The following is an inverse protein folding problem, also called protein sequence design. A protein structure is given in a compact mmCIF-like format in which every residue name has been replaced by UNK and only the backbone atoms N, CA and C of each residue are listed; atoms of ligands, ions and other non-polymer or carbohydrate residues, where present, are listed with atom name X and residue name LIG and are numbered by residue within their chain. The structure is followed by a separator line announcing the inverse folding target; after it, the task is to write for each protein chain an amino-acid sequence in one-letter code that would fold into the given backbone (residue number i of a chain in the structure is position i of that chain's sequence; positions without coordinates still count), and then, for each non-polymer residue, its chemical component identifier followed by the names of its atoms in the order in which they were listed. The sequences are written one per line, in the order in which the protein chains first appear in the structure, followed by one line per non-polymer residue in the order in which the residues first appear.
data_IF_291474602192
#
_entry.id   IF_291474602192
#
_cell.length_a   1.000
_cell.length_b   1.000
_cell.length_c   1.000
_cell.angle_alpha   90.00
_cell.angle_beta   90.00
_cell.angle_gamma   90.00
#
_symmetry.space_group_name_H-M   'P 1'
#
loop_
_entity.id
_entity.type
_entity.pdbx_description
1 polymer ?
#
# COMPACT_ATOMS: atom_id res chain seq x y z
N UNK A 1 15.05 26.22 -29.25
CA UNK A 1 14.38 26.58 -27.89
C UNK A 1 13.50 25.53 -27.79
N UNK A 2 13.57 24.44 -26.65
CA UNK A 2 12.30 23.13 -26.83
C UNK A 2 11.28 23.50 -25.86
N UNK A 3 9.88 23.51 -26.68
CA UNK A 3 8.89 23.69 -25.80
C UNK A 3 8.67 22.58 -24.81
N UNK A 4 7.81 22.77 -23.60
CA UNK A 4 7.14 22.07 -22.82
C UNK A 4 5.82 22.04 -22.38
N UNK A 5 5.34 21.22 -21.84
CA UNK A 5 4.15 21.15 -21.95
C UNK A 5 3.56 22.31 -20.24
N UNK A 6 2.53 23.01 -20.68
CA UNK A 6 2.58 23.83 -19.66
C UNK A 6 1.88 22.82 -18.18
N UNK A 7 0.71 22.27 -18.56
CA UNK A 7 0.46 21.02 -17.53
C UNK A 7 1.11 20.06 -16.70
N UNK A 8 2.14 19.45 -17.48
CA UNK A 8 3.26 18.72 -16.93
C UNK A 8 4.55 19.17 -16.14
N UNK A 9 5.12 20.09 -17.15
CA UNK A 9 5.82 20.85 -17.26
C UNK A 9 7.93 19.56 -18.03
N UNK A 10 6.89 18.99 -18.41
CA UNK A 10 7.55 17.49 -19.11
C UNK A 10 7.68 18.09 -20.35
N UNK A 11 8.79 17.91 -21.65
CA UNK A 11 9.48 17.77 -22.97
C UNK A 11 8.17 16.88 -23.53
N UNK A 12 7.81 15.31 -23.34
CA UNK A 12 7.18 14.57 -23.66
C UNK A 12 7.74 14.04 -25.19
N UNK A 13 6.36 13.38 -25.59
CA UNK A 13 7.03 13.48 -27.42
C UNK A 13 6.43 14.47 -28.16
N UNK A 14 7.42 14.71 -29.30
CA UNK A 14 6.82 16.34 -29.74
C UNK A 14 5.93 16.44 -30.75
N UNK A 15 5.82 15.10 -31.20
CA UNK A 15 4.74 15.11 -32.27
C UNK A 15 3.45 15.22 -31.76
N UNK A 16 3.02 15.09 -30.28
CA UNK A 16 1.79 14.93 -29.05
C UNK A 16 1.73 16.42 -28.53
N UNK A 17 2.64 17.48 -28.87
CA UNK A 17 2.77 18.31 -28.44
C UNK A 17 1.31 19.41 -29.30
N UNK A 18 0.57 19.73 -28.66
CA UNK A 18 -0.50 21.20 -29.94
C UNK A 18 -0.37 22.51 -28.87
N UNK A 19 0.22 23.32 -30.10
CA UNK A 19 0.54 24.88 -29.82
C UNK A 19 -0.76 25.76 -29.63
N UNK A 20 -0.38 26.98 -28.59
CA UNK A 20 -1.60 27.49 -28.87
C UNK A 20 -1.95 28.09 -29.85
N UNK A 21 -3.21 28.20 -31.02
CA UNK A 21 -3.13 28.20 -31.71
C UNK A 21 -3.36 29.49 -32.41
N UNK A 22 -3.30 30.86 -31.08
CA UNK A 22 -3.06 31.87 -31.21
C UNK A 22 -1.72 32.53 -31.16
N UNK A 23 -1.60 32.13 -30.33
CA UNK A 23 0.32 32.14 -29.93
C UNK A 23 1.59 31.86 -30.67
N UNK A 24 1.36 30.58 -30.22
CA UNK A 24 2.24 29.68 -30.84
C UNK A 24 3.05 29.15 -29.82
N UNK A 25 3.53 30.58 -29.11
CA UNK A 25 4.36 30.03 -28.14
C UNK A 25 4.13 28.87 -26.68
N UNK A 26 3.05 28.86 -26.46
CA UNK A 26 2.47 27.77 -25.34
C UNK A 26 2.10 26.83 -26.33
N UNK A 27 2.33 25.33 -25.33
CA UNK A 27 2.11 24.04 -26.01
C UNK A 27 1.69 23.22 -24.67
N UNK A 28 0.70 22.19 -24.91
CA UNK A 28 0.44 21.27 -24.01
C UNK A 28 0.34 19.91 -25.24
N UNK A 29 0.58 18.91 -24.05
CA UNK A 29 0.89 17.43 -24.70
C UNK A 29 -1.28 17.28 -24.84
N UNK A 30 -1.16 16.87 -26.00
CA UNK A 30 -2.45 16.18 -25.89
C UNK A 30 -3.37 15.17 -25.22
N UNK A 31 -2.10 14.54 -24.40
CA UNK A 31 -2.76 13.58 -23.22
C UNK A 31 -2.74 14.49 -21.88
N UNK A 32 -2.48 15.52 -22.04
CA UNK A 32 -2.51 16.70 -20.65
C UNK A 32 -3.73 17.34 -20.69
N UNK A 33 -3.94 17.91 -22.09
CA UNK A 33 -5.94 18.66 -22.05
C UNK A 33 -6.43 17.66 -21.68
N UNK A 34 -7.61 18.57 -20.59
CA UNK A 34 -8.72 17.79 -19.85
C UNK A 34 -9.66 17.39 -20.69
N UNK A 35 -9.83 17.17 -21.83
CA UNK A 35 -10.96 16.98 -22.90
C UNK A 35 -11.21 15.62 -23.06
N UNK A 36 -12.20 15.24 -22.33
CA UNK A 36 -12.30 13.74 -22.79
C UNK A 36 -12.76 13.34 -24.15
N UNK A 37 -12.07 12.42 -24.65
CA UNK A 37 -11.92 11.79 -26.39
C UNK A 37 -10.83 12.67 -26.81
N UNK A 38 -10.01 12.75 -26.87
CA UNK A 38 -9.06 12.97 -27.96
C UNK A 38 -8.82 11.84 -29.32
N UNK A 39 -9.44 11.51 -30.27
CA UNK A 39 -9.21 10.77 -31.62
C UNK A 39 -8.15 11.15 -32.04
N UNK A 40 -6.58 10.32 -32.54
CA UNK A 40 -5.03 10.63 -33.05
C UNK A 40 -5.85 11.29 -34.33
N UNK A 41 -7.36 11.25 -34.80
CA UNK A 41 -7.26 11.35 -36.56
C UNK A 41 -7.97 12.70 -36.78
N UNK A 42 -7.99 13.86 -35.71
CA UNK A 42 -8.71 14.82 -36.19
C UNK A 42 -7.92 15.96 -35.20
N UNK A 43 -7.47 17.05 -36.31
CA UNK A 43 -6.45 18.23 -35.84
C UNK A 43 -7.41 18.88 -34.74
N UNK A 44 -6.24 19.58 -33.57
CA UNK A 44 -6.78 19.72 -32.23
C UNK A 44 -6.93 21.30 -32.14
N UNK A 45 -7.51 21.93 -32.24
CA UNK A 45 -7.53 23.54 -31.75
C UNK A 45 -7.82 24.17 -30.42
N UNK A 46 -6.34 24.53 -29.79
CA UNK A 46 -6.40 25.20 -28.26
C UNK A 46 -5.79 26.44 -28.39
N UNK A 47 -6.06 26.88 -26.95
CA UNK A 47 -5.76 28.24 -26.93
C UNK A 47 -5.05 28.54 -25.37
N UNK A 48 -3.89 29.03 -24.78
CA UNK A 48 -3.72 29.06 -23.89
C UNK A 48 -4.83 30.14 -22.96
N UNK A 49 -4.73 30.31 -21.80
CA UNK A 49 -5.31 31.21 -20.73
C UNK A 49 -5.36 32.54 -21.55
N UNK A 50 -4.29 33.08 -21.56
CA UNK A 50 -3.69 34.84 -22.45
C UNK A 50 -4.39 34.83 -23.34
N UNK A 51 -5.00 33.64 -24.48
CA UNK A 51 -5.28 33.47 -25.75
C UNK A 51 -6.91 33.16 -25.32
N UNK A 52 -7.59 32.82 -24.84
CA UNK A 52 -8.80 32.65 -24.62
C UNK A 52 -9.74 33.94 -25.00
N UNK A 53 -10.33 33.79 -25.82
CA UNK A 53 -11.69 35.17 -25.72
C UNK A 53 -12.06 35.25 -24.63
N UNK A 54 -11.96 36.83 -24.38
CA UNK A 54 -13.06 37.03 -23.49
C UNK A 54 -14.77 37.44 -23.61
N UNK A 55 -14.93 36.19 -22.98
CA UNK A 55 -16.81 36.00 -23.00
C UNK A 55 -17.18 37.69 -21.94
N UNK A 56 -17.64 38.79 -22.59
CA UNK A 56 -18.52 39.80 -21.82
C UNK A 56 -19.65 39.41 -20.81
N UNK A 57 -18.98 39.34 -19.67
CA UNK A 57 -20.07 39.15 -18.51
C UNK A 57 -20.41 40.86 -18.14
N UNK A 58 -21.58 40.80 -18.26
CA UNK A 58 -22.21 42.10 -18.02
C UNK A 58 -21.64 42.24 -16.00
N UNK A 59 -21.48 43.08 -15.69
CA UNK A 59 -20.84 43.94 -14.14
C UNK A 59 -21.82 43.72 -13.40
N UNK A 60 -21.50 43.82 -12.49
CA UNK A 60 -21.91 44.40 -10.85
C UNK A 60 -21.24 43.59 -9.88
N UNK A 61 -20.51 45.10 -9.48
CA UNK A 61 -19.15 45.03 -8.11
C UNK A 61 -19.61 44.90 -6.98
N UNK A 62 -19.59 44.61 -6.09
CA UNK A 62 -19.70 44.68 -4.62
C UNK A 62 -18.50 43.73 -3.94
N UNK A 63 -17.66 44.88 -3.23
CA UNK A 63 -16.24 45.15 -2.31
C UNK A 63 -16.16 44.00 -1.25
N UNK A 64 -15.11 43.23 -1.30
CA UNK A 64 -14.48 43.05 -0.29
C UNK A 64 -15.20 43.20 1.39
N UNK A 65 -15.36 42.48 1.98
CA UNK A 65 -14.99 42.17 3.69
C UNK A 65 -14.52 41.13 3.83
N UNK A 66 -13.86 40.88 4.64
CA UNK A 66 -13.07 39.19 4.88
C UNK A 66 -14.20 38.37 6.17
N UNK A 67 -14.83 37.83 5.36
CA UNK A 67 -15.84 37.01 5.65
C UNK A 67 -16.37 35.68 4.55
N UNK A 68 -15.06 35.00 4.40
CA UNK A 68 -16.00 34.50 3.00
C UNK A 68 -16.27 32.80 3.15
N UNK A 69 -16.47 32.47 4.45
CA UNK A 69 -16.99 31.28 5.17
C UNK A 69 -18.81 30.97 4.11
N UNK A 70 -19.16 31.65 4.10
CA UNK A 70 -20.38 31.33 3.93
C UNK A 70 -21.46 32.26 2.90
N UNK A 71 -20.78 32.13 1.97
CA UNK A 71 -21.14 33.15 0.54
C UNK A 71 -22.08 32.22 -0.75
N UNK A 72 -23.18 32.46 -1.21
CA UNK A 72 -23.61 31.32 -1.71
C UNK A 72 -23.75 32.05 -3.20
N UNK A 73 -24.33 31.05 -3.91
CA UNK A 73 -23.85 31.53 -5.53
C UNK A 73 -24.84 30.62 -6.38
N UNK A 74 -25.83 30.50 -7.28
CA UNK A 74 -26.32 29.47 -8.04
C UNK A 74 -25.68 28.80 -9.31
N UNK A 75 -25.63 27.89 -8.96
CA UNK A 75 -24.90 26.85 -10.15
C UNK A 75 -25.88 25.90 -10.93
N UNK A 76 -26.61 26.54 -12.44
CA UNK A 76 -27.54 26.51 -13.14
C UNK A 76 -29.01 26.63 -12.09
N UNK A 77 -29.88 25.70 -11.70
CA UNK A 77 -30.62 25.70 -10.50
C UNK A 77 -30.32 25.68 -9.25
N UNK A 78 -29.23 25.22 -9.23
CA UNK A 78 -29.04 24.91 -7.41
C UNK A 78 -27.85 25.92 -7.05
N UNK A 79 -28.38 25.96 -5.34
CA UNK A 79 -27.77 26.94 -4.87
C UNK A 79 -26.60 26.58 -3.46
N UNK A 80 -25.37 26.89 -3.91
CA UNK A 80 -24.16 26.07 -3.56
C UNK A 80 -23.29 27.43 -2.74
N UNK A 81 -22.09 27.25 -2.01
CA UNK A 81 -21.43 27.68 -1.85
C UNK A 81 -20.03 28.46 -2.72
N UNK A 82 -19.99 29.39 -2.95
CA UNK A 82 -19.07 30.18 -3.77
C UNK A 82 -17.86 29.30 -4.02
N UNK A 83 -17.48 28.45 -2.73
CA UNK A 83 -15.95 27.47 -2.99
C UNK A 83 -15.85 26.92 -3.62
N UNK A 84 -17.22 25.60 -3.69
CA UNK A 84 -17.47 24.36 -4.21
C UNK A 84 -18.42 24.42 -5.56
N UNK A 85 -18.45 25.67 -6.09
CA UNK A 85 -19.15 26.19 -7.15
C UNK A 85 -18.58 25.81 -8.55
N UNK A 86 -17.50 25.98 -8.49
CA UNK A 86 -16.54 25.29 -9.48
C UNK A 86 -16.61 24.00 -9.72
N UNK A 87 -16.55 23.41 -8.29
CA UNK A 87 -16.59 21.57 -8.43
C UNK A 87 -17.72 21.12 -8.86
N UNK A 88 -19.19 21.74 -8.62
CA UNK A 88 -21.04 21.29 -8.58
C UNK A 88 -20.64 21.95 -9.74
N UNK A 89 -20.21 22.83 -10.62
CA UNK A 89 -20.46 23.21 -12.54
C UNK A 89 -19.65 22.04 -13.21
N UNK A 90 -18.36 21.77 -12.86
CA UNK A 90 -18.06 20.42 -13.00
C UNK A 90 -18.94 19.05 -13.40
N UNK A 91 -19.12 18.49 -12.10
CA UNK A 91 -20.31 17.35 -12.06
C UNK A 91 -21.26 17.93 -12.55
N UNK A 92 -22.26 18.91 -12.83
CA UNK A 92 -23.09 19.12 -13.78
C UNK A 92 -22.82 18.78 -15.09
N UNK A 93 -21.99 19.68 -15.58
CA UNK A 93 -21.37 20.01 -17.21
C UNK A 93 -20.86 18.56 -17.47
N UNK A 94 -19.99 17.39 -16.46
CA UNK A 94 -19.82 16.07 -16.80
C UNK A 94 -20.87 15.05 -17.06
N UNK A 95 -21.47 15.29 -16.40
CA UNK A 95 -23.16 14.16 -15.92
C UNK A 95 -24.27 15.29 -16.15
N UNK A 96 -24.81 15.68 -17.60
CA UNK A 96 -25.95 16.43 -17.68
C UNK A 96 -27.46 15.79 -16.92
N UNK A 97 -27.63 14.18 -17.35
CA UNK A 97 -28.58 13.57 -16.32
C UNK A 97 -28.23 13.40 -14.79
N UNK A 98 -27.56 14.04 -14.14
CA UNK A 98 -27.13 13.98 -13.07
C UNK A 98 -28.50 14.01 -12.14
N UNK A 99 -28.91 14.69 -11.68
CA UNK A 99 -30.56 14.68 -10.97
C UNK A 99 -31.95 14.26 -12.09
N UNK A 100 -32.14 13.83 -13.20
CA UNK A 100 -32.96 13.65 -14.45
C UNK A 100 -33.81 12.89 -13.79
N UNK A 101 -33.09 11.69 -12.57
CA UNK A 101 -34.71 10.55 -12.59
C UNK A 101 -34.54 10.73 -10.55
N UNK A 102 -33.72 12.35 -10.21
CA UNK A 102 -34.06 12.09 -8.62
C UNK A 102 -35.22 12.98 -8.15
N UNK A 103 -36.04 11.72 -7.44
CA UNK A 103 -37.53 12.44 -6.61
C UNK A 103 -36.89 13.58 -5.71
N UNK A 104 -36.18 13.71 -5.18
CA UNK A 104 -36.11 14.74 -4.42
C UNK A 104 -36.46 16.11 -4.55
N UNK A 105 -36.48 16.70 -4.03
CA UNK A 105 -36.72 19.01 -4.20
C UNK A 105 -35.05 19.27 -4.15
N UNK A 106 -35.21 20.47 -5.11
CA UNK A 106 -34.05 21.30 -5.85
C UNK A 106 -33.36 21.58 -4.64
N UNK A 107 -34.03 22.22 -3.71
CA UNK A 107 -33.19 22.39 -2.11
C UNK A 107 -32.22 21.46 -1.44
N UNK A 108 -33.21 19.98 -1.78
CA UNK A 108 -32.58 18.91 -1.04
C UNK A 108 -31.14 18.19 -1.98
N UNK A 109 -31.58 18.64 -3.52
CA UNK A 109 -30.00 18.26 -4.11
C UNK A 109 -29.19 19.36 -3.92
N UNK A 110 -29.51 20.47 -3.31
CA UNK A 110 -28.29 21.38 -3.89
C UNK A 110 -27.80 20.99 -2.30
N UNK A 111 -27.89 20.85 -1.17
CA UNK A 111 -27.08 20.31 0.19
C UNK A 111 -26.75 19.31 -0.26
N UNK A 112 -26.70 18.24 -0.70
CA UNK A 112 -26.18 17.08 -1.23
C UNK A 112 -25.18 17.33 -2.29
N UNK A 113 -25.50 18.49 -3.12
CA UNK A 113 -23.72 18.68 -4.20
C UNK A 113 -23.65 19.21 -3.02
N UNK A 114 -23.70 20.56 -2.16
CA UNK A 114 -23.13 21.10 -1.11
C UNK A 114 -21.82 20.30 -0.60
N UNK A 115 -22.28 18.91 -0.21
CA UNK A 115 -21.81 18.09 0.72
C UNK A 115 -20.78 17.86 -0.28
N UNK A 116 -21.39 16.76 -1.10
CA UNK A 116 -20.38 16.40 -2.29
C UNK A 116 -19.40 17.12 -2.40
N UNK A 117 -19.59 18.62 -3.07
CA UNK A 117 -18.38 19.32 -2.95
C UNK A 117 -17.01 19.90 -2.25
N UNK A 118 -17.82 19.94 -1.45
CA UNK A 118 -16.79 20.27 0.45
C UNK A 118 -16.47 19.24 0.41
N UNK A 119 -16.17 17.61 -0.11
CA UNK A 119 -15.61 16.82 0.51
C UNK A 119 -14.86 16.61 -0.79
N UNK A 120 -15.26 16.55 -2.21
CA UNK A 120 -14.27 16.86 -3.43
C UNK A 120 -12.95 17.31 -3.02
N UNK A 121 -13.38 18.90 -2.75
CA UNK A 121 -12.96 19.87 -2.74
C UNK A 121 -11.54 19.46 -1.74
N UNK A 122 -11.56 18.70 -0.21
CA UNK A 122 -10.93 18.44 0.65
C UNK A 122 -10.03 17.13 0.05
N UNK A 123 -10.26 16.36 -0.84
CA UNK A 123 -9.51 14.86 -1.27
C UNK A 123 -8.83 15.34 -2.68
N UNK A 124 -9.27 16.58 -3.15
CA UNK A 124 -8.64 17.18 -4.16
C UNK A 124 -7.50 18.25 -3.69
N UNK A 125 -7.39 18.55 -2.59
CA UNK A 125 -6.59 19.50 -1.86
C UNK A 125 -5.24 18.76 -1.29
N UNK A 126 -5.37 17.17 -1.06
CA UNK A 126 -4.30 16.77 -0.84
C UNK A 126 -3.23 16.45 -2.03
N UNK A 127 -2.30 16.08 -1.64
CA UNK A 127 -0.92 15.56 -2.67
C UNK A 127 -1.17 14.23 -2.49
N UNK A 128 -0.88 13.46 -3.83
CA UNK A 128 -0.53 12.14 -3.31
C UNK A 128 -0.14 11.17 -2.38
N UNK A 129 1.21 12.03 -2.08
CA UNK A 129 1.66 10.98 -0.61
C UNK A 129 0.82 11.42 0.24
N UNK A 130 -0.03 12.65 0.65
CA UNK A 130 -0.67 12.67 2.10
C UNK A 130 -2.01 12.23 2.22
N UNK A 131 -2.52 11.82 1.07
CA UNK A 131 -4.33 11.48 1.13
C UNK A 131 -4.04 9.44 1.40
N UNK A 132 -4.70 9.75 2.40
CA UNK A 132 -5.11 8.56 3.37
C UNK A 132 -6.43 8.39 3.40
N UNK A 133 -6.79 6.81 3.66
CA UNK A 133 -7.34 5.92 3.48
C UNK A 133 -9.14 6.52 4.38
N UNK A 134 -8.52 7.58 5.62
CA UNK A 134 -9.02 8.03 6.55
C UNK A 134 -10.09 8.96 5.63
N UNK A 135 -9.02 9.89 5.30
CA UNK A 135 -9.45 10.88 3.93
C UNK A 135 -10.87 11.00 3.02
N UNK A 136 -10.63 9.65 2.32
CA UNK A 136 -11.62 9.44 1.74
C UNK A 136 -13.09 8.59 2.50
N UNK A 137 -13.06 8.23 3.35
CA UNK A 137 -14.41 8.04 4.13
C UNK A 137 -15.64 8.70 4.25
N UNK A 138 -15.32 10.37 4.73
CA UNK A 138 -16.44 11.34 4.43
C UNK A 138 -16.83 11.23 2.72
N UNK A 139 -16.06 11.82 2.05
CA UNK A 139 -16.18 11.20 0.60
C UNK A 139 -17.29 9.94 0.40
N UNK A 140 -16.78 8.98 0.81
CA UNK A 140 -17.26 7.78 0.29
C UNK A 140 -18.98 8.16 1.06
N UNK A 141 -19.64 8.46 2.13
CA UNK A 141 -20.07 8.69 2.78
C UNK A 141 -21.65 9.67 1.92
N UNK A 142 -20.57 10.82 1.27
CA UNK A 142 -21.55 11.64 0.58
C UNK A 142 -21.91 10.98 -0.56
N UNK A 143 -21.10 10.30 -1.00
CA UNK A 143 -21.28 9.54 -2.56
C UNK A 143 -22.50 8.74 -2.11
N UNK A 144 -22.65 7.78 -1.19
CA UNK A 144 -23.71 6.87 -0.78
C UNK A 144 -24.99 7.55 -0.95
N UNK A 145 -24.89 8.96 -0.09
CA UNK A 145 -25.78 9.41 0.73
C UNK A 145 -26.91 9.83 -0.97
N UNK A 146 -25.84 10.35 -1.84
CA UNK A 146 -26.29 10.91 -3.50
C UNK A 146 -26.87 9.38 -4.31
N UNK A 147 -26.05 8.63 -4.07
CA UNK A 147 -26.80 7.21 -4.47
C UNK A 147 -27.89 7.04 -4.25
N UNK A 148 -28.19 6.79 -2.31
CA UNK A 148 -29.57 6.86 -2.04
C UNK A 148 -30.93 7.75 -2.36
N UNK A 149 -30.22 9.18 -2.62
CA UNK A 149 -30.97 10.23 -2.90
C UNK A 149 -31.38 10.01 -4.55
N UNK A 150 -30.98 8.55 -5.51
CA UNK A 150 -31.21 8.90 -6.68
C UNK A 150 -30.19 9.52 -7.88
N UNK A 151 -29.36 10.32 -7.53
CA UNK A 151 -28.34 10.49 -8.29
C UNK A 151 -27.14 10.06 -8.62
N UNK A 152 -26.99 10.20 -10.08
CA UNK A 152 -25.64 9.85 -10.79
C UNK A 152 -24.74 9.93 -10.65
N UNK A 153 -24.24 9.51 -9.78
CA UNK A 153 -23.36 9.87 -9.20
C UNK A 153 -22.16 8.42 -9.75
N UNK A 154 -21.94 7.77 -10.92
CA UNK A 154 -21.62 6.45 -10.97
C UNK A 154 -20.07 6.82 -11.03
N UNK A 155 -19.98 7.61 -11.92
CA UNK A 155 -18.79 8.31 -12.21
C UNK A 155 -17.54 8.81 -11.05
N UNK A 156 -18.09 9.15 -10.31
CA UNK A 156 -17.75 9.45 -8.94
C UNK A 156 -17.42 8.52 -8.16
N UNK A 157 -18.39 7.05 -8.02
CA UNK A 157 -18.18 5.74 -7.43
C UNK A 157 -16.99 5.60 -7.96
N UNK A 158 -17.03 5.04 -9.21
CA UNK A 158 -15.62 4.80 -10.24
C UNK A 158 -14.28 5.35 -9.43
N UNK A 159 -14.20 6.41 -9.29
CA UNK A 159 -13.32 7.32 -9.22
C UNK A 159 -12.47 7.03 -7.63
N UNK A 160 -13.53 7.12 -6.90
CA UNK A 160 -13.78 6.58 -5.49
C UNK A 160 -12.90 5.30 -5.00
N UNK A 161 -13.75 4.40 -5.99
CA UNK A 161 -13.18 2.87 -5.37
C UNK A 161 -11.62 2.67 -6.26
N UNK A 162 -11.29 3.36 -7.16
CA UNK A 162 -10.20 3.22 -7.91
C UNK A 162 -8.99 4.19 -7.09
N UNK A 163 -9.15 4.88 -6.40
CA UNK A 163 -8.07 5.70 -5.38
C UNK A 163 -8.16 5.02 -4.41
N UNK A 164 -9.38 4.50 -4.00
CA UNK A 164 -9.37 3.59 -2.64
C UNK A 164 -8.54 2.28 -2.95
N UNK A 165 -8.57 1.80 -4.43
CA UNK A 165 -7.45 0.83 -4.57
C UNK A 165 -6.15 0.94 -4.86
N UNK A 166 -5.88 1.90 -5.54
CA UNK A 166 -4.61 2.51 -5.52
C UNK A 166 -4.09 2.95 -4.61
N UNK A 167 -4.62 3.17 -3.17
CA UNK A 167 -4.19 3.38 -2.07
C UNK A 167 -3.46 2.18 -0.84
N UNK A 168 -4.60 1.41 -1.03
CA UNK A 168 -4.19 -0.19 -0.71
C UNK A 168 -3.55 -0.68 -1.33
N UNK A 169 -3.13 -0.60 -2.37
CA UNK A 169 -1.72 -1.39 -3.21
C UNK A 169 -0.52 -0.53 -2.82
N UNK A 170 -0.43 1.11 -2.22
CA UNK A 170 0.80 1.73 -1.92
C UNK A 170 0.75 1.14 -0.73
N UNK A 171 -0.04 0.70 0.21
CA UNK A 171 0.11 0.58 1.92
C UNK A 171 0.71 -0.85 1.59
N UNK A 172 0.27 -1.96 0.69
CA UNK A 172 0.47 -3.13 1.05
C UNK A 172 2.37 -3.04 0.23
N UNK A 173 2.50 -2.45 -0.68
CA UNK A 173 3.54 -1.87 -1.50
C UNK A 173 5.23 -1.72 -0.24
N UNK A 174 4.12 -0.68 0.70
CA UNK A 174 5.84 0.01 1.94
C UNK A 174 5.90 -1.39 3.21
N UNK A 175 4.42 -1.82 3.52
CA UNK A 175 4.80 -3.37 4.10
C UNK A 175 5.57 -4.34 3.39
N UNK A 176 5.26 -4.66 2.48
CA UNK A 176 6.50 -5.51 1.19
C UNK A 176 7.63 -4.85 1.36
N UNK A 177 8.16 -3.70 1.82
CA UNK A 177 9.21 -3.04 1.55
C UNK A 177 10.05 -3.41 3.09
N UNK A 178 8.79 -3.51 4.42
CA UNK A 178 9.50 -3.25 5.49
C UNK A 178 9.87 -4.17 5.66
N UNK A 179 9.10 -5.94 4.98
CA UNK A 179 9.53 -7.38 5.60
C UNK A 179 10.52 -7.44 4.76
N UNK A 180 10.74 -7.02 3.62
CA UNK A 180 11.93 -7.33 2.70
C UNK A 180 13.22 -6.52 3.48
N UNK A 181 13.25 -5.16 4.30
CA UNK A 181 14.43 -4.96 4.54
C UNK A 181 14.78 -5.61 6.16
N UNK A 182 13.37 -6.03 7.01
CA UNK A 182 13.46 -6.94 7.99
C UNK A 182 14.09 -8.58 7.91
N UNK A 183 13.74 -8.56 6.67
CA UNK A 183 14.46 -9.89 5.70
C UNK A 183 15.76 -10.28 5.67
N UNK A 184 16.26 -9.06 5.35
CA UNK A 184 17.50 -8.35 5.07
C UNK A 184 18.74 -8.73 5.90
N UNK A 185 18.23 -7.90 6.92
CA UNK A 185 18.60 -7.48 8.64
C UNK A 185 18.89 -9.22 9.43
N UNK A 186 17.41 -9.79 9.24
CA UNK A 186 17.19 -11.25 9.77
C UNK A 186 18.42 -12.25 9.29
N UNK A 187 19.49 -12.03 8.06
CA UNK A 187 20.50 -12.72 7.77
C UNK A 187 21.52 -13.15 8.73
N UNK A 188 21.31 -12.68 9.91
CA UNK A 188 22.33 -12.68 10.68
C UNK A 188 21.53 -13.36 12.27
N UNK A 189 22.11 -14.78 12.43
CA UNK A 189 21.62 -15.10 13.24
C UNK A 189 21.66 -14.29 14.68
N UNK A 190 21.16 -14.62 15.53
CA UNK A 190 21.37 -13.69 16.69
C UNK A 190 22.36 -14.03 17.40
N UNK A 191 23.67 -12.99 17.94
CA UNK A 191 24.76 -13.12 18.63
C UNK A 191 24.77 -14.10 19.64
N UNK A 192 23.09 -13.91 20.54
CA UNK A 192 23.41 -14.63 21.89
C UNK A 192 23.00 -16.11 21.35
N UNK A 193 22.04 -16.74 19.98
CA UNK A 193 21.85 -17.75 19.72
C UNK A 193 22.84 -18.30 19.14
N UNK A 194 24.15 -17.53 18.92
CA UNK A 194 25.14 -18.48 17.77
C UNK A 194 25.71 -18.49 18.92
N UNK A 195 26.10 -17.94 19.88
CA UNK A 195 26.99 -18.36 21.16
C UNK A 195 26.49 -19.66 22.14
N UNK A 196 25.12 -19.60 22.51
CA UNK A 196 24.86 -20.74 22.69
C UNK A 196 24.67 -22.22 22.16
N UNK A 197 23.88 -21.54 20.49
CA UNK A 197 24.75 -23.22 19.96
C UNK A 197 26.65 -23.53 20.07
N UNK A 198 27.07 -22.87 20.14
CA UNK A 198 28.73 -22.57 20.05
C UNK A 198 28.88 -23.52 21.58
N UNK A 199 28.42 -23.51 22.82
CA UNK A 199 28.74 -23.57 23.98
C UNK A 199 28.07 -25.06 24.08
N UNK A 200 26.87 -25.41 23.58
CA UNK A 200 26.39 -26.28 24.02
C UNK A 200 27.24 -27.84 22.74
N UNK A 201 27.67 -27.61 21.56
CA UNK A 201 28.76 -27.42 20.34
C UNK A 201 29.82 -28.09 21.63
N UNK A 202 30.37 -27.41 22.71
CA UNK A 202 31.19 -27.82 23.23
C UNK A 202 30.86 -28.62 24.38
N UNK A 203 29.66 -29.31 25.26
CA UNK A 203 29.52 -29.65 26.54
C UNK A 203 29.14 -30.94 25.31
N UNK A 204 28.68 -31.55 23.99
CA UNK A 204 28.54 -32.14 23.05
C UNK A 204 29.54 -33.26 23.06
N UNK A 205 30.74 -32.33 22.76
CA UNK A 205 32.38 -32.78 22.74
C UNK A 205 32.64 -33.60 24.27
N UNK A 206 32.49 -32.82 24.92
CA UNK A 206 33.32 -33.30 26.09
C UNK A 206 32.25 -34.45 27.05
N UNK A 207 30.67 -34.48 26.36
CA UNK A 207 30.07 -35.86 26.88
C UNK A 207 30.61 -37.16 26.07
N UNK A 208 30.77 -37.07 24.61
CA UNK A 208 31.76 -37.70 23.89
C UNK A 208 33.22 -38.46 24.16
N UNK A 209 33.89 -37.66 24.72
CA UNK A 209 34.96 -37.65 25.55
C UNK A 209 35.24 -38.73 26.93
N UNK A 210 34.20 -38.37 27.85
CA UNK A 210 33.36 -38.89 28.75
C UNK A 210 32.60 -40.27 28.48
N UNK A 211 31.68 -40.56 27.72
CA UNK A 211 31.40 -41.47 27.10
C UNK A 211 32.45 -42.44 26.68
N UNK A 212 33.45 -42.02 25.39
CA UNK A 212 34.57 -43.27 25.36
C UNK A 212 35.76 -43.31 26.50
N UNK A 213 35.82 -42.61 27.57
CA UNK A 213 36.51 -43.31 29.15
C UNK A 213 35.67 -43.72 29.48
N UNK A 214 34.27 -44.11 29.70
CA UNK A 214 33.40 -44.46 30.66
C UNK A 214 33.32 -46.21 29.61
N UNK A 215 33.57 -46.29 28.51
CA UNK A 215 33.67 -47.14 27.85
C UNK A 215 34.98 -48.31 27.69
N UNK A 216 35.97 -47.47 27.75
CA UNK A 216 37.52 -48.24 28.15
C UNK A 216 37.51 -48.74 29.56
N UNK A 217 36.87 -47.89 30.76
CA UNK A 217 36.78 -48.48 31.82
C UNK A 217 35.71 -49.66 32.39
N UNK A 218 35.00 -49.76 31.54
CA UNK A 218 33.86 -51.10 32.10
C UNK A 218 34.59 -51.86 31.08
N UNK A 219 35.10 -51.74 29.78
CA UNK A 219 35.91 -52.69 29.58
C UNK A 219 37.14 -53.63 30.02
N UNK A 220 38.03 -52.43 31.19
CA UNK A 220 38.97 -53.15 31.59
C UNK A 220 38.23 -53.60 33.19
N UNK A 221 37.34 -53.21 33.69
CA UNK A 221 36.99 -53.82 35.03
C UNK A 221 36.24 -55.53 34.31
N UNK A 222 35.70 -55.27 32.84
CA UNK A 222 34.87 -56.66 32.33
C UNK A 222 35.93 -57.73 31.86
N UNK A 223 37.39 -57.12 32.14
CA UNK A 223 38.28 -57.98 31.45
C UNK A 223 39.13 -58.88 32.61
N UNK A 224 38.88 -58.01 33.95
CA UNK A 224 39.58 -58.36 35.66
C UNK A 224 38.47 -59.33 35.70
N UNK A 225 37.20 -59.06 35.93
CA UNK A 225 36.19 -59.86 36.09
C UNK A 225 36.14 -61.62 35.31
N UNK A 226 36.53 -61.10 34.23
CA UNK A 226 36.69 -62.54 33.47
C UNK A 226 38.00 -63.27 33.79
N UNK A 227 39.18 -62.53 34.22
CA UNK A 227 40.37 -63.38 35.08
C UNK A 227 39.86 -63.87 36.25
N UNK A 228 38.85 -63.13 37.48
CA UNK A 228 38.85 -63.82 38.44
C UNK A 228 38.13 -64.61 38.12
N UNK A 229 37.06 -64.96 37.68
CA UNK A 229 36.11 -66.16 37.41
C UNK A 229 37.23 -67.77 36.32
N UNK A 230 38.17 -67.13 35.50
CA UNK A 230 38.96 -68.16 34.64
C UNK A 230 39.73 -68.96 35.83
N UNK A 231 40.42 -67.90 36.77
CA UNK A 231 41.24 -68.56 38.07
C UNK A 231 40.23 -69.20 39.08
N UNK A 232 38.94 -69.01 39.14
CA UNK A 232 38.00 -70.00 40.11
C UNK A 232 38.03 -70.86 39.72
N UNK A 233 37.24 -71.09 37.93
CA UNK A 233 37.27 -72.22 37.50
C UNK A 233 38.03 -72.88 37.02
N UNK A 234 39.57 -72.61 37.17
CA UNK A 234 40.35 -73.44 37.29
C UNK A 234 40.73 -74.57 38.70
N UNK A 235 40.35 -73.89 39.81
CA UNK A 235 40.59 -73.98 41.18
C UNK A 235 39.62 -75.22 41.23
N UNK A 236 38.52 -74.88 40.97
CA UNK A 236 37.04 -75.48 41.12
C UNK A 236 37.61 -76.79 40.48
N UNK A 237 38.17 -76.92 39.13
CA UNK A 237 38.27 -77.83 38.35
C UNK A 237 39.45 -79.14 39.11
N UNK A 238 40.74 -78.10 39.49
CA UNK A 238 41.99 -79.01 40.09
C UNK A 238 41.20 -80.16 41.19
N UNK A 239 39.92 -79.21 41.94
CA UNK A 239 39.09 -79.74 43.55
C UNK A 239 38.91 -81.08 42.54
N UNK A 240 37.72 -80.68 41.82
CA UNK A 240 37.47 -81.82 41.28
C UNK A 240 38.39 -83.35 40.40
N UNK A 241 39.19 -82.91 39.75
CA UNK A 241 40.17 -84.09 39.50
C UNK A 241 40.76 -84.70 40.81
N UNK A 242 41.46 -83.98 41.82
CA UNK A 242 42.38 -84.37 42.72
C UNK A 242 40.97 -85.56 43.44
N UNK A 243 39.61 -85.12 43.74
CA UNK A 243 38.90 -85.79 44.44
C UNK A 243 37.67 -87.15 43.45
N UNK A 244 37.76 -86.73 42.07
CA UNK A 244 37.92 -88.37 41.22
C UNK A 244 38.98 -89.20 41.65
N UNK A 245 39.73 -88.70 41.58
CA UNK A 245 41.41 -89.33 41.41
C UNK A 245 41.66 -90.39 42.61
N UNK A 246 40.95 -89.85 43.51
CA UNK A 246 40.91 -90.13 44.67
C UNK A 246 39.81 -91.42 45.17
N UNK A 247 38.77 -91.64 44.13
CA UNK A 247 38.37 -92.62 44.25
C UNK A 247 36.72 -92.07 45.04
N UNK A 248 36.63 -91.35 45.75
CA UNK A 248 35.83 -90.93 47.03
C UNK A 248 34.49 -89.85 46.07
N UNK A 249 33.60 -90.38 45.01
CA UNK A 249 32.94 -90.59 44.45
C UNK A 249 32.42 -91.49 43.64
#
# INVERSE_FOLDING_TARGET
MVNVCLTCGGKGYSEALVYCHKCQIHAVHRYCMELQKVTFEEDVIWFCEDCKPMKAENSETVQATDSADNSVCYVEPYLVNVVVAPIVLSIIHKHPDFSQDCPLSRGTISNLLQRLGMELKKVTSFTSENLKSEHLKSLDYAIRDAEFAKLNVNSLRYWHDQLKRGMHLLDLHQLRNKIKIDMANRKELPVSTKTTLNDIGKDIQLLKRKAASLEIEIQDQGGSMRDIALKCLSKIKRFCDRTLARGLL
#
